data_IF_811445789735
#
_entry.id   IF_811445789735
#
_cell.length_a   1.000
_cell.length_b   1.000
_cell.length_c   1.000
_cell.angle_alpha   90.00
_cell.angle_beta   90.00
_cell.angle_gamma   90.00
#
_symmetry.space_group_name_H-M   'P 1'
#
loop_
_entity.id
_entity.type
_entity.pdbx_description
1 polymer ?
#
# COMPACT_ATOMS: atom_id res chain seq x y z
N UNK A 1 16.28 -23.02 13.15
CA UNK A 1 15.05 -23.69 12.57
C UNK A 1 14.30 -23.06 11.73
N UNK A 2 13.80 -23.77 10.78
CA UNK A 2 13.66 -23.74 9.79
C UNK A 2 11.70 -22.66 10.16
N UNK A 3 11.61 -21.89 9.54
CA UNK A 3 10.69 -20.96 9.21
C UNK A 3 9.68 -21.50 8.35
N UNK A 4 8.64 -22.41 9.25
CA UNK A 4 7.33 -22.77 8.32
C UNK A 4 6.96 -21.71 7.29
N UNK A 5 7.01 -21.44 5.83
CA UNK A 5 6.29 -20.25 5.15
C UNK A 5 4.72 -20.98 5.42
N UNK A 6 4.04 -20.39 5.76
CA UNK A 6 2.70 -20.07 5.64
C UNK A 6 2.25 -19.91 4.06
N UNK A 7 1.68 -21.06 3.62
CA UNK A 7 1.50 -21.18 2.03
C UNK A 7 -0.03 -20.14 2.07
N UNK A 8 -0.37 -18.90 1.97
CA UNK A 8 -1.08 -18.08 1.78
C UNK A 8 -1.05 -16.84 2.59
N UNK A 9 0.06 -16.02 2.93
CA UNK A 9 0.35 -15.07 3.35
C UNK A 9 0.97 -13.99 2.63
N UNK A 10 0.42 -13.34 2.63
CA UNK A 10 0.82 -11.96 1.81
C UNK A 10 1.73 -11.15 2.55
N UNK A 11 1.85 -11.31 3.58
CA UNK A 11 3.23 -10.79 3.64
C UNK A 11 3.47 -11.65 5.09
N UNK A 12 4.81 -11.80 5.26
CA UNK A 12 5.47 -12.85 6.52
C UNK A 12 6.70 -11.96 6.87
N UNK A 13 6.73 -11.80 7.96
CA UNK A 13 7.74 -11.06 8.61
C UNK A 13 8.56 -11.82 9.61
N UNK A 14 9.97 -11.87 9.74
CA UNK A 14 10.52 -12.51 11.03
C UNK A 14 11.75 -12.15 11.44
N UNK A 15 11.55 -11.60 12.64
CA UNK A 15 12.81 -11.43 13.46
C UNK A 15 13.27 -10.05 12.55
N UNK A 16 12.79 -9.20 11.97
CA UNK A 16 12.81 -7.69 11.29
C UNK A 16 13.49 -6.85 12.34
N UNK A 17 14.53 -6.58 11.85
CA UNK A 17 15.15 -5.24 12.85
C UNK A 17 15.88 -4.24 11.58
N UNK A 18 15.51 -2.89 11.90
CA UNK A 18 15.82 -1.83 10.97
C UNK A 18 16.33 -0.52 11.43
N UNK A 19 17.43 -0.03 11.37
CA UNK A 19 18.01 1.16 11.43
C UNK A 19 18.15 2.36 9.97
N UNK A 20 18.36 3.03 10.17
CA UNK A 20 18.60 4.42 9.03
C UNK A 20 20.23 4.33 9.72
N UNK A 21 20.78 3.99 8.34
CA UNK A 21 22.63 4.02 8.68
C UNK A 21 23.22 3.46 10.07
N UNK A 22 23.85 4.30 10.66
CA UNK A 22 23.99 3.82 12.51
C UNK A 22 23.35 4.60 13.14
N UNK A 23 22.18 5.03 12.68
CA UNK A 23 21.06 5.77 13.71
C UNK A 23 20.51 4.85 15.04
N UNK A 24 19.74 5.09 15.76
CA UNK A 24 18.84 3.94 16.04
C UNK A 24 18.02 3.08 16.03
N UNK A 25 17.84 2.23 16.18
CA UNK A 25 16.64 1.24 16.20
C UNK A 25 15.39 1.65 16.02
N UNK A 26 14.73 1.60 14.60
CA UNK A 26 13.49 2.24 14.15
C UNK A 26 12.32 1.02 14.38
N UNK A 27 12.56 0.00 13.99
CA UNK A 27 12.07 -1.60 13.73
C UNK A 27 12.52 -2.52 14.41
N UNK A 28 11.72 -3.25 15.28
CA UNK A 28 12.06 -4.86 16.03
C UNK A 28 10.96 -5.71 16.20
N UNK A 29 10.34 -5.97 14.93
CA UNK A 29 9.20 -6.79 14.94
C UNK A 29 10.21 -8.59 14.97
N UNK A 30 9.10 -9.16 15.65
CA UNK A 30 9.60 -10.36 16.38
C UNK A 30 8.87 -11.02 15.16
N UNK A 31 7.28 -10.84 14.58
CA UNK A 31 6.86 -11.68 14.05
C UNK A 31 5.52 -11.25 13.61
N UNK A 32 5.14 -10.64 12.12
CA UNK A 32 3.81 -10.54 11.65
C UNK A 32 3.54 -11.42 10.41
N UNK A 33 2.13 -11.90 10.55
CA UNK A 33 1.34 -12.22 9.01
C UNK A 33 0.08 -12.18 8.55
N UNK A 34 0.16 -11.50 7.51
CA UNK A 34 -0.99 -11.30 6.87
C UNK A 34 -1.30 -11.98 6.00
N UNK A 35 -2.61 -12.38 5.99
CA UNK A 35 -3.10 -13.56 5.23
C UNK A 35 -3.63 -12.35 3.39
N UNK A 36 -3.58 -13.65 2.57
CA UNK A 36 -3.95 -12.61 1.34
C UNK A 36 -5.37 -12.53 1.26
N UNK A 37 -5.62 -11.70 0.50
CA UNK A 37 -7.04 -11.28 0.80
C UNK A 37 -7.63 -10.10 1.76
N UNK A 38 -7.23 -10.29 3.09
CA UNK A 38 -7.55 -9.38 3.98
C UNK A 38 -7.19 -8.17 3.93
N UNK A 39 -8.52 -7.22 4.85
CA UNK A 39 -8.14 -5.93 4.71
C UNK A 39 -7.83 -5.76 5.91
N UNK A 40 -6.61 -5.12 6.07
CA UNK A 40 -5.30 -4.79 7.14
C UNK A 40 -5.83 -3.85 7.66
N UNK A 41 -6.01 -2.88 8.90
CA UNK A 41 -5.76 -1.46 9.79
C UNK A 41 -3.96 -1.96 10.08
N UNK A 42 -3.84 -0.52 10.03
CA UNK A 42 -2.70 -0.85 10.53
C UNK A 42 -2.54 0.85 11.50
N UNK A 43 -1.99 0.60 13.08
CA UNK A 43 -2.53 2.08 13.49
C UNK A 43 -1.43 2.24 14.11
N UNK A 44 -0.79 3.62 14.80
CA UNK A 44 0.22 3.99 16.01
C UNK A 44 0.01 5.81 16.06
N UNK A 45 1.09 6.10 17.17
CA UNK A 45 1.38 7.06 16.67
C UNK A 45 2.47 7.77 15.82
N UNK A 46 2.56 9.30 15.31
CA UNK A 46 3.26 9.48 14.27
C UNK A 46 4.86 8.84 14.88
N UNK A 47 5.49 9.16 14.02
CA UNK A 47 7.12 8.47 14.58
C UNK A 47 7.53 6.85 15.12
N UNK A 48 6.03 6.18 15.49
CA UNK A 48 6.51 4.95 15.70
C UNK A 48 6.84 3.99 14.76
N UNK A 49 7.69 3.94 13.35
CA UNK A 49 7.56 3.54 12.23
C UNK A 49 6.95 3.36 11.09
N UNK A 50 5.77 3.50 11.12
CA UNK A 50 4.75 3.06 10.32
C UNK A 50 5.37 2.86 8.62
N UNK A 51 5.44 4.58 8.41
CA UNK A 51 5.87 4.71 6.77
C UNK A 51 7.58 3.67 6.66
N UNK A 52 8.08 3.60 7.50
CA UNK A 52 9.57 2.96 7.34
C UNK A 52 8.90 1.19 7.19
N UNK A 53 8.16 0.86 8.02
CA UNK A 53 7.27 -0.37 7.62
C UNK A 53 7.03 -0.71 6.29
N UNK A 54 6.19 0.61 5.82
CA UNK A 54 5.87 0.53 4.39
C UNK A 54 6.61 0.36 3.59
N UNK A 55 7.59 1.35 3.85
CA UNK A 55 8.60 0.98 2.87
C UNK A 55 9.59 0.03 2.72
N UNK A 56 9.91 -0.30 3.95
CA UNK A 56 10.25 -2.02 3.49
C UNK A 56 9.25 -2.93 3.01
N UNK A 57 7.85 -2.88 3.12
CA UNK A 57 6.97 -3.80 2.18
C UNK A 57 6.78 -3.86 1.04
N UNK A 58 6.90 -2.17 0.79
CA UNK A 58 7.64 -1.91 -0.68
C UNK A 58 8.44 -2.57 -1.53
N UNK A 59 9.75 -2.85 -0.80
CA UNK A 59 10.71 -2.83 -1.50
C UNK A 59 11.44 -1.79 -1.43
N UNK A 60 11.16 -0.67 -0.67
CA UNK A 60 12.35 0.44 -1.00
C UNK A 60 13.11 0.68 -0.31
N UNK A 61 12.98 0.32 1.10
CA UNK A 61 13.72 0.31 2.27
C UNK A 61 14.38 -1.41 2.13
N UNK A 62 15.30 -1.77 2.89
CA UNK A 62 16.41 -2.99 2.92
C UNK A 62 16.00 -3.52 4.54
N UNK A 63 15.64 -4.52 4.93
CA UNK A 63 15.84 -4.48 6.62
C UNK A 63 17.19 -5.02 6.66
N UNK A 64 17.22 -4.52 7.94
CA UNK A 64 19.20 -4.61 8.15
C UNK A 64 19.15 -6.07 8.73
N UNK A 65 18.15 -6.79 9.17
CA UNK A 65 18.03 -8.26 9.82
C UNK A 65 16.71 -8.69 9.66
N UNK A 66 16.85 -9.99 9.70
CA UNK A 66 15.77 -10.61 10.21
C UNK A 66 15.35 -10.81 7.87
N UNK A 67 13.69 -11.80 8.20
CA UNK A 67 13.30 -12.27 7.07
C UNK A 67 11.96 -11.25 6.47
N UNK A 68 11.52 -10.74 5.45
CA UNK A 68 10.74 -10.21 4.90
C UNK A 68 10.16 -10.54 3.29
N UNK A 69 9.39 -11.31 3.73
CA UNK A 69 8.61 -11.97 2.82
C UNK A 69 6.83 -11.70 2.48
N UNK A 70 6.94 -10.95 0.88
CA UNK A 70 5.69 -10.62 0.20
C UNK A 70 5.23 -11.15 -0.85
N UNK A 71 4.21 -11.68 -0.82
CA UNK A 71 3.46 -12.34 -1.92
C UNK A 71 4.39 -13.48 -2.22
N UNK A 72 5.17 -14.51 -1.05
CA UNK A 72 5.60 -15.77 -1.09
C UNK A 72 7.58 -14.97 -1.97
N UNK A 73 7.71 -13.96 -1.86
CA UNK A 73 9.52 -13.41 -2.18
C UNK A 73 10.18 -12.74 -1.69
N UNK A 74 11.21 -13.28 -0.82
CA UNK A 74 11.80 -12.71 -0.16
C UNK A 74 12.71 -11.24 -0.94
N UNK A 75 12.23 -10.38 -0.08
CA UNK A 75 12.82 -8.85 -0.69
C UNK A 75 14.63 -8.87 0.08
N UNK A 76 14.98 -9.68 0.80
CA UNK A 76 16.27 -9.38 1.44
C UNK A 76 17.09 -10.10 0.66
N UNK A 77 16.49 -10.88 -0.44
CA UNK A 77 17.38 -11.76 -1.01
C UNK A 77 17.58 -11.24 -2.47
N UNK A 78 16.52 -10.01 -3.07
CA UNK A 78 16.41 -9.15 -4.20
C UNK A 78 17.24 -8.52 -4.28
N UNK A 79 17.88 -8.05 -5.79
CA UNK A 79 18.67 -7.33 -6.20
C UNK A 79 17.69 -5.94 -6.13
N UNK A 80 18.07 -4.59 -6.05
CA UNK A 80 17.34 -3.51 -5.86
C UNK A 80 16.95 -3.66 -7.38
N UNK A 81 16.88 -3.75 -8.51
CA UNK A 81 16.44 -3.97 -9.42
C UNK A 81 15.27 -5.01 -9.57
N UNK A 82 15.26 -6.30 -9.04
CA UNK A 82 14.21 -6.94 -8.64
C UNK A 82 13.12 -6.23 -7.49
N UNK A 83 13.31 -5.71 -6.63
CA UNK A 83 12.44 -5.02 -5.86
C UNK A 83 11.57 -3.85 -6.53
N UNK A 84 12.41 -3.32 -7.40
CA UNK A 84 11.61 -1.99 -8.06
C UNK A 84 10.70 -3.12 -9.08
N UNK A 85 11.19 -3.57 -9.96
CA UNK A 85 10.53 -4.57 -11.00
C UNK A 85 9.53 -5.59 -9.83
N UNK A 86 9.16 -5.94 -8.81
CA UNK A 86 8.70 -6.66 -7.96
C UNK A 86 7.30 -5.71 -7.42
N UNK A 87 8.27 -4.35 -7.05
CA UNK A 87 6.92 -3.33 -6.45
C UNK A 87 5.95 -2.37 -7.87
N UNK A 88 6.44 -2.47 -8.81
CA UNK A 88 5.97 -2.47 -9.87
C UNK A 88 4.55 -3.00 -10.58
N UNK A 89 5.11 -4.50 -10.22
CA UNK A 89 4.10 -5.42 -11.10
C UNK A 89 2.73 -5.74 -10.28
N UNK A 90 3.64 -5.80 -8.62
CA UNK A 90 2.42 -6.53 -7.92
C UNK A 90 1.96 -5.30 -6.50
N UNK A 91 3.09 -4.13 -6.43
CA UNK A 91 1.87 -3.49 -5.07
C UNK A 91 1.44 -1.92 -5.86
N UNK A 92 0.26 -1.90 -5.53
CA UNK A 92 -0.36 -0.49 -5.88
C UNK A 92 -0.41 0.03 -4.13
N UNK A 93 0.52 1.34 -4.56
CA UNK A 93 0.77 2.17 -3.35
C UNK A 93 -0.30 3.53 -3.62
N UNK A 94 -1.00 4.02 -2.37
CA UNK A 94 -1.65 5.33 -2.52
C UNK A 94 -0.83 6.04 -1.30
N UNK A 95 0.23 6.99 -1.41
CA UNK A 95 0.76 8.07 -0.53
C UNK A 95 -0.03 8.87 0.27
N UNK A 96 0.14 9.55 1.20
CA UNK A 96 -0.44 10.22 2.18
C UNK A 96 -0.79 11.62 1.21
N UNK A 97 0.58 12.16 0.70
CA UNK A 97 0.29 13.45 -0.32
C UNK A 97 -0.07 13.02 -1.74
N UNK A 98 -0.69 11.88 -2.22
CA UNK A 98 -1.14 11.20 -3.18
C UNK A 98 -0.09 11.02 -4.29
N UNK A 99 0.89 12.19 -4.01
CA UNK A 99 1.83 11.98 -5.56
C UNK A 99 1.51 11.98 -7.12
N UNK A 100 0.39 12.81 -7.12
CA UNK A 100 -0.16 13.16 -8.85
C UNK A 100 0.86 13.78 -9.40
N UNK A 101 1.23 13.17 -10.74
CA UNK A 101 1.86 14.34 -10.96
C UNK A 101 0.83 15.18 -12.25
N UNK A 102 1.50 16.84 -11.73
CA UNK A 102 0.65 17.79 -11.48
C UNK A 102 -0.14 18.23 -12.56
N UNK A 103 0.76 18.07 -13.91
CA UNK A 103 0.70 18.48 -15.30
C UNK A 103 0.49 17.52 -16.10
N UNK A 104 0.19 16.04 -15.71
CA UNK A 104 -0.72 15.41 -16.16
C UNK A 104 -2.36 14.88 -15.94
N UNK A 105 -3.16 14.97 -16.74
CA UNK A 105 -4.95 14.59 -16.59
C UNK A 105 -4.90 13.04 -15.40
N UNK A 106 -6.01 13.24 -14.82
CA UNK A 106 -6.58 12.32 -13.87
C UNK A 106 -6.30 10.58 -14.88
N UNK A 107 -6.54 10.71 -15.97
CA UNK A 107 -6.42 9.49 -16.68
C UNK A 107 -4.74 9.34 -17.01
N UNK A 108 -3.93 10.35 -17.51
CA UNK A 108 -2.59 9.62 -17.65
C UNK A 108 -1.80 9.91 -15.61
N UNK A 109 -2.62 9.80 -15.00
CA UNK A 109 -1.98 9.68 -13.74
C UNK A 109 -2.09 7.99 -13.29
N UNK A 110 -3.88 7.69 -13.53
CA UNK A 110 -3.68 6.22 -13.33
C UNK A 110 -3.38 5.39 -14.68
N UNK A 111 -2.72 5.52 -15.77
CA UNK A 111 -1.97 4.81 -16.60
C UNK A 111 -0.49 4.60 -16.50
N UNK A 112 0.35 5.36 -15.46
CA UNK A 112 1.28 5.74 -15.20
C UNK A 112 1.97 3.73 -14.98
N UNK A 113 1.34 3.22 -13.83
CA UNK A 113 1.96 1.90 -13.94
C UNK A 113 2.15 1.22 -14.79
N UNK A 114 0.92 1.22 -15.79
CA UNK A 114 0.97 0.54 -16.83
C UNK A 114 2.05 1.08 -18.34
N UNK A 115 2.47 1.99 -18.44
CA UNK A 115 2.76 2.39 -19.20
C UNK A 115 4.30 2.34 -18.89
N UNK A 116 4.98 2.75 -17.22
CA UNK A 116 6.30 2.91 -17.38
C UNK A 116 6.55 0.83 -16.92
N UNK A 117 5.53 0.06 -16.66
CA UNK A 117 5.68 -1.53 -16.55
C UNK A 117 5.52 -2.02 -17.32
N UNK A 118 6.41 -2.69 -18.12
CA UNK A 118 5.39 -3.28 -19.37
C UNK A 118 4.54 -5.49 -18.58
N UNK A 119 4.97 -5.72 -17.19
CA UNK A 119 4.49 -6.82 -16.69
C UNK A 119 3.16 -6.12 -15.68
N UNK A 120 3.39 -5.17 -15.21
CA UNK A 120 2.44 -4.57 -14.81
C UNK A 120 0.62 -4.32 -16.02
N UNK A 121 1.56 -3.46 -17.35
CA UNK A 121 0.53 -4.18 -18.18
C UNK A 121 -0.09 -5.06 -18.69
N UNK A 122 0.88 -6.31 -18.69
CA UNK A 122 0.64 -7.53 -19.35
C UNK A 122 -0.42 -8.36 -18.44
N UNK A 123 -0.39 -7.91 -17.17
CA UNK A 123 -1.55 -8.44 -16.31
C UNK A 123 -2.95 -7.96 -16.40
N UNK A 124 -3.54 -7.01 -17.59
CA UNK A 124 -4.66 -6.57 -18.06
C UNK A 124 -5.10 -7.55 -19.19
N UNK A 125 -3.76 -8.39 -19.30
CA UNK A 125 -4.36 -9.59 -20.35
C UNK A 125 -5.14 -9.12 -21.70
N UNK A 126 -6.07 -9.67 -22.28
CA UNK A 126 -6.48 -8.89 -23.40
C UNK A 126 -7.66 -7.54 -23.16
N UNK A 127 -7.52 -7.03 -21.99
CA UNK A 127 -8.10 -5.90 -21.74
C UNK A 127 -7.28 -4.79 -22.31
N UNK A 128 -8.14 -4.04 -23.00
CA UNK A 128 -7.32 -2.84 -23.03
C UNK A 128 -7.02 -1.30 -22.49
N UNK A 129 -5.93 -0.92 -22.27
CA UNK A 129 -5.70 -0.38 -21.18
C UNK A 129 -6.63 1.10 -20.81
N UNK A 130 -7.20 1.57 -21.88
CA UNK A 130 -8.38 2.34 -21.96
C UNK A 130 -9.59 1.81 -21.03
N UNK A 131 -10.05 0.71 -21.35
CA UNK A 131 -10.88 0.11 -21.05
C UNK A 131 -10.64 -0.61 -19.22
N UNK A 132 -9.46 -0.77 -19.03
CA UNK A 132 -9.05 -0.99 -18.07
C UNK A 132 -9.51 0.43 -16.74
N UNK A 133 -8.73 1.54 -17.20
CA UNK A 133 -8.64 3.05 -16.83
C UNK A 133 -9.93 3.48 -16.66
N UNK A 134 -11.06 3.52 -17.60
CA UNK A 134 -12.62 3.19 -17.34
C UNK A 134 -13.30 2.69 -16.33
N UNK A 135 -12.92 1.31 -16.26
CA UNK A 135 -13.41 0.37 -15.47
C UNK A 135 -12.88 0.90 -14.15
N UNK A 136 -11.77 0.86 -13.48
CA UNK A 136 -11.46 1.30 -12.15
C UNK A 136 -11.79 3.20 -12.16
N UNK A 137 -11.64 3.61 -12.97
CA UNK A 137 -12.40 4.94 -12.71
C UNK A 137 -14.19 4.92 -11.92
N UNK A 138 -14.77 4.04 -13.18
CA UNK A 138 -16.38 3.86 -12.82
C UNK A 138 -16.65 3.53 -11.03
N UNK A 139 -15.33 2.43 -10.86
CA UNK A 139 -15.54 1.97 -9.50
C UNK A 139 -15.24 3.28 -8.73
N UNK A 140 -14.47 4.01 -8.50
CA UNK A 140 -14.30 5.30 -7.73
C UNK A 140 -14.94 6.59 -8.07
N UNK A 141 -15.56 6.44 -8.85
CA UNK A 141 -16.58 7.47 -9.23
C UNK A 141 -16.13 8.65 -9.60
N UNK A 142 -14.80 8.26 -10.71
CA UNK A 142 -14.14 9.58 -11.52
C UNK A 142 -14.23 9.50 -12.70
N UNK A 143 -15.03 8.97 -13.29
CA UNK A 143 -14.92 8.94 -14.89
C UNK A 143 -15.25 10.33 -15.68
N UNK A 144 -16.23 11.00 -15.10
CA UNK A 144 -15.98 12.54 -15.64
C UNK A 144 -14.73 13.41 -15.42
N UNK A 145 -13.92 12.73 -14.52
CA UNK A 145 -13.06 13.49 -14.32
C UNK A 145 -11.62 13.22 -14.84
N UNK A 146 -11.53 11.82 -16.12
CA UNK A 146 -10.40 11.34 -16.44
C UNK A 146 -9.54 12.39 -17.67
N UNK A 147 -10.31 13.62 -18.03
CA UNK A 147 -9.53 14.26 -19.23
C UNK A 147 -8.90 15.74 -18.10
N UNK A 148 -9.37 15.88 -17.03
CA UNK A 148 -8.94 17.04 -15.81
C UNK A 148 -7.70 17.01 -15.94
N UNK A 149 -6.86 18.29 -15.58
CA UNK A 149 -5.70 17.88 -14.84
C UNK A 149 -5.09 17.82 -13.38
N UNK A 150 -4.69 17.01 -12.49
CA UNK A 150 -4.00 17.01 -11.25
C UNK A 150 -4.22 17.90 -10.44
N UNK A 151 -4.37 18.86 -11.14
CA UNK A 151 -4.17 20.43 -10.02
C UNK A 151 -5.56 20.93 -10.42
N UNK A 152 -6.66 20.58 -11.22
CA UNK A 152 -7.86 21.30 -11.25
C UNK A 152 -8.76 20.12 -10.08
N UNK A 153 -8.49 19.38 -9.85
CA UNK A 153 -9.11 18.32 -8.94
C UNK A 153 -9.22 18.72 -7.24
N UNK A 154 -10.30 18.54 -6.95
CA UNK A 154 -10.01 18.64 -5.34
C UNK A 154 -9.61 17.57 -4.80
N UNK A 155 -8.98 17.84 -3.60
CA UNK A 155 -8.49 17.11 -2.39
C UNK A 155 -9.29 15.18 -2.59
N UNK A 156 -10.23 15.33 -2.58
CA UNK A 156 -10.96 14.13 -2.52
C UNK A 156 -11.07 13.02 -3.67
N UNK A 157 -10.72 13.87 -4.93
CA UNK A 157 -10.82 13.92 -6.59
C UNK A 157 -9.56 13.60 -6.11
N UNK A 158 -8.94 14.10 -5.99
CA UNK A 158 -6.89 13.49 -6.07
C UNK A 158 -6.18 12.46 -5.83
N UNK A 159 -7.22 12.18 -4.15
CA UNK A 159 -7.49 10.74 -3.64
C UNK A 159 -7.60 9.54 -4.09
N UNK A 160 -8.92 9.98 -5.11
CA UNK A 160 -9.61 8.45 -5.55
C UNK A 160 -8.84 8.56 -7.06
N UNK A 161 -8.14 9.53 -7.82
CA UNK A 161 -6.99 9.15 -8.71
C UNK A 161 -6.30 8.39 -8.42
N UNK A 162 -5.67 8.54 -7.14
CA UNK A 162 -4.61 8.01 -6.74
C UNK A 162 -5.03 6.38 -6.22
N UNK A 163 -5.81 6.13 -6.26
CA UNK A 163 -6.44 4.69 -5.38
C UNK A 163 -6.84 4.25 -6.88
N UNK A 164 -7.32 4.63 -7.87
CA UNK A 164 -7.07 4.51 -9.07
C UNK A 164 -6.07 3.98 -9.73
N UNK A 165 -4.92 4.91 -10.06
CA UNK A 165 -3.53 4.67 -10.03
C UNK A 165 -3.30 3.06 -9.32
N UNK A 166 -3.60 3.25 -8.04
CA UNK A 166 -2.46 2.06 -7.35
C UNK A 166 -3.70 0.72 -7.82
N UNK A 167 -4.76 0.58 -7.70
CA UNK A 167 -5.60 -0.65 -8.40
C UNK A 167 -5.54 -0.91 -9.99
N UNK A 168 -5.25 -0.14 -10.31
CA UNK A 168 -4.92 -0.42 -12.16
C UNK A 168 -3.99 -1.90 -12.02
N UNK A 169 -4.69 -2.35 -13.26
CA UNK A 169 -4.67 -3.43 -13.73
C UNK A 169 -4.18 -4.45 -12.36
N UNK A 170 -5.19 -4.30 -11.25
CA UNK A 170 -5.25 -5.72 -10.01
C UNK A 170 -3.69 -6.11 -9.21
N UNK A 171 -3.64 -5.11 -8.50
CA UNK A 171 -2.27 -5.82 -8.00
C UNK A 171 -2.81 -6.56 -6.71
N UNK A 172 -1.71 -7.71 -6.37
CA UNK A 172 -1.97 -8.52 -5.29
C UNK A 172 -1.95 -7.86 -3.98
N UNK A 173 -1.15 -6.92 -3.72
CA UNK A 173 -1.36 -6.12 -2.37
C UNK A 173 -1.57 -4.30 -3.28
N UNK A 174 -2.27 -4.08 -1.97
CA UNK A 174 -2.38 -2.15 -2.14
C UNK A 174 -1.86 -1.94 -0.60
N UNK A 175 -1.20 -0.98 -0.52
CA UNK A 175 -1.08 -0.43 0.09
C UNK A 175 -1.18 0.86 0.32
N UNK A 176 -1.85 1.26 1.69
CA UNK A 176 -2.33 3.29 1.75
C UNK A 176 -1.59 3.55 2.76
N UNK A 177 -0.61 4.84 2.99
CA UNK A 177 -0.34 5.14 3.67
C UNK A 177 -1.06 6.51 4.25
N UNK A 178 -1.76 6.96 5.28
CA UNK A 178 -2.62 7.76 5.87
C UNK A 178 -3.34 8.76 5.00
N UNK A 179 -3.73 7.82 4.05
CA UNK A 179 -5.07 8.77 2.69
C UNK A 179 -6.45 9.76 3.05
N UNK A 180 -6.53 9.34 4.09
CA UNK A 180 -7.64 9.94 4.58
C UNK A 180 -7.16 11.20 5.55
N UNK A 181 -6.42 11.56 5.56
CA UNK A 181 -5.66 12.46 6.73
C UNK A 181 -6.28 14.01 6.61
N UNK A 182 -6.47 14.25 5.52
CA UNK A 182 -7.31 15.66 4.93
C UNK A 182 -8.15 15.86 4.22
N UNK A 183 -9.46 14.49 4.90
CA UNK A 183 -10.94 14.86 4.74
C UNK A 183 -11.93 14.45 5.40
N UNK A 184 -12.62 15.32 5.81
CA UNK A 184 -13.59 15.42 6.78
C UNK A 184 -14.77 13.90 6.40
N UNK A 185 -15.26 13.32 7.73
CA UNK A 185 -15.92 12.23 8.32
C UNK A 185 -16.68 11.41 7.05
N UNK A 186 -17.54 12.47 6.39
CA UNK A 186 -18.75 11.83 5.07
C UNK A 186 -17.86 11.40 3.85
N UNK A 187 -16.78 12.51 3.83
CA UNK A 187 -15.85 11.98 2.73
C UNK A 187 -15.04 10.87 2.94
N UNK A 188 -14.69 10.61 3.73
CA UNK A 188 -14.01 9.87 4.04
C UNK A 188 -14.14 8.36 4.38
N UNK A 189 -15.55 7.89 4.71
CA UNK A 189 -15.71 7.28 4.79
C UNK A 189 -16.92 6.71 3.47
N UNK A 190 -17.37 7.61 2.33
CA UNK A 190 -17.54 7.37 1.22
C UNK A 190 -16.47 6.70 0.59
N UNK A 191 -15.34 7.73 0.85
CA UNK A 191 -13.50 6.69 0.40
C UNK A 191 -13.60 5.63 0.52
N UNK A 192 -13.47 5.07 2.21
CA UNK A 192 -13.25 3.46 2.18
C UNK A 192 -14.06 2.34 1.87
N UNK A 193 -15.53 3.05 1.37
CA UNK A 193 -16.60 2.00 1.43
C UNK A 193 -15.96 1.99 -0.32
N UNK A 194 -15.89 2.81 -0.67
CA UNK A 194 -15.58 2.29 -2.66
C UNK A 194 -13.54 1.83 -2.63
N UNK A 195 -13.13 1.94 -1.68
CA UNK A 195 -11.79 0.95 -1.78
C UNK A 195 -11.96 0.20 -1.22
N UNK A 196 -12.56 -0.46 0.03
CA UNK A 196 -12.77 -1.66 -0.04
C UNK A 196 -13.26 -2.49 -1.06
N UNK A 197 -14.27 -2.02 -1.80
CA UNK A 197 -14.84 -2.82 -2.58
C UNK A 197 -14.63 -3.49 -4.25
N UNK A 198 -13.36 -1.88 -3.82
CA UNK A 198 -12.27 -1.92 -5.74
C UNK A 198 -11.38 -3.01 -4.96
N UNK A 199 -10.91 -3.30 -3.80
CA UNK A 199 -9.81 -4.36 -3.74
C UNK A 199 -10.50 -5.46 -3.16
N UNK A 200 -11.90 -5.74 -3.04
CA UNK A 200 -12.54 -6.74 -2.89
C UNK A 200 -12.74 -7.35 -4.62
N UNK A 201 -12.71 -6.56 -5.50
CA UNK A 201 -13.30 -7.21 -7.10
C UNK A 201 -11.75 -7.32 -7.31
N UNK A 202 -10.77 -6.95 -6.84
CA UNK A 202 -9.59 -7.00 -7.42
C UNK A 202 -8.89 -8.11 -6.68
N UNK A 203 -9.48 -9.13 -5.31
CA UNK A 203 -9.10 -9.88 -4.73
C UNK A 203 -7.50 -9.59 -4.34
N UNK A 204 -7.46 -8.22 -4.05
CA UNK A 204 -6.24 -7.69 -3.44
C UNK A 204 -6.15 -8.09 -1.75
N UNK A 205 -4.87 -8.11 -1.44
CA UNK A 205 -4.66 -7.61 0.58
C UNK A 205 -4.60 -5.97 0.17
N UNK A 206 -5.09 -5.53 1.40
CA UNK A 206 -4.91 -4.06 1.89
C UNK A 206 -4.56 -3.86 3.17
N UNK A 207 -3.44 -3.06 3.13
CA UNK A 207 -2.90 -2.92 4.48
C UNK A 207 -2.88 -1.34 4.69
N UNK A 208 -4.08 -0.80 5.44
CA UNK A 208 -4.19 0.63 5.36
C UNK A 208 -3.67 1.07 6.68
N UNK A 209 -3.33 2.18 6.24
CA UNK A 209 -2.26 3.07 7.59
C UNK A 209 -2.46 4.10 8.19
N UNK A 210 -3.20 4.21 9.20
CA UNK A 210 -3.72 5.50 9.95
C UNK A 210 -3.38 5.78 11.08
N UNK A 211 -3.46 6.94 11.94
CA UNK A 211 -3.15 7.29 13.03
C UNK A 211 -4.42 7.20 14.14
N UNK A 212 -5.82 7.76 13.24
CA UNK A 212 -7.00 7.54 13.33
C UNK A 212 -7.77 6.34 13.73
N UNK A 213 -7.46 5.86 15.02
CA UNK A 213 -8.12 3.96 14.92
C UNK A 213 -9.38 3.78 15.22
N UNK A 214 -10.03 4.64 15.05
CA UNK A 214 -11.59 4.86 15.17
C UNK A 214 -11.77 3.96 13.76
N UNK A 215 -11.16 4.23 12.66
CA UNK A 215 -11.57 3.18 11.39
C UNK A 215 -11.35 1.91 11.45
N UNK A 216 -10.69 1.70 12.70
CA UNK A 216 -10.35 0.13 12.55
C UNK A 216 -11.20 -1.23 12.34
N UNK A 217 -12.64 -0.83 12.75
CA UNK A 217 -13.76 -1.30 12.77
C UNK A 217 -14.40 -1.72 11.50
N UNK A 218 -13.99 -1.07 10.29
CA UNK A 218 -13.88 -1.18 9.10
C UNK A 218 -13.30 -2.30 8.40
N UNK A 219 -12.21 -3.05 8.90
CA UNK A 219 -11.48 -3.94 8.66
C UNK A 219 -11.19 -5.42 8.73
N UNK A 220 -11.06 -6.02 8.53
CA UNK A 220 -11.04 -7.60 8.75
C UNK A 220 -9.83 -7.58 9.64
N UNK A 221 -8.97 -7.35 10.11
CA UNK A 221 -8.46 -7.43 11.19
C UNK A 221 -7.34 -5.85 11.44
N UNK A 222 -6.81 -5.65 12.55
CA UNK A 222 -6.55 -4.62 13.48
C UNK A 222 -4.95 -4.49 14.28
N UNK A 223 -4.14 -4.14 13.43
CA UNK A 223 -3.20 -4.32 14.44
C UNK A 223 -2.39 -3.07 14.70
N UNK A 224 -2.00 -3.07 16.21
CA UNK A 224 -0.96 -1.69 16.46
C UNK A 224 0.25 -1.73 16.36
N UNK A 225 0.97 -0.45 15.75
CA UNK A 225 2.07 -0.88 15.35
C UNK A 225 3.39 -0.81 17.11
N UNK A 226 2.78 0.08 18.01
CA UNK A 226 3.43 -0.22 19.20
C UNK A 226 3.53 -1.41 19.76
N UNK A 227 2.54 -1.90 19.78
CA UNK A 227 2.41 -3.56 20.61
C UNK A 227 3.41 -4.44 19.54
N UNK A 228 3.56 -3.88 18.30
CA UNK A 228 4.54 -5.21 17.46
C UNK A 228 5.79 -4.79 17.46
N UNK A 229 5.97 -3.65 17.72
CA UNK A 229 7.53 -3.02 17.40
C UNK A 229 8.00 -2.87 18.73
N UNK A 230 8.89 -3.62 18.85
CA UNK A 230 10.06 -3.19 20.06
C UNK A 230 10.48 -2.29 20.62
N UNK A 231 11.28 -1.46 19.61
CA UNK A 231 12.20 -0.56 19.14
C UNK A 231 11.22 1.02 19.70
N UNK A 232 9.97 0.83 19.76
CA UNK A 232 9.22 1.83 20.27
C UNK A 232 8.64 2.27 21.73
N UNK A 233 8.98 0.85 22.58
CA UNK A 233 8.92 1.05 23.61
C UNK A 233 10.10 1.93 24.36
N UNK A 234 10.45 2.96 25.00
CA UNK A 234 11.34 3.21 25.72
C UNK A 234 11.94 2.24 26.92
N UNK A 235 13.39 1.94 27.11
CA UNK A 235 13.26 1.27 27.99
C UNK A 235 12.66 1.28 28.91
N UNK A 236 12.39 0.02 29.35
CA UNK A 236 11.80 0.32 31.19
C UNK A 236 13.20 0.04 32.24
N UNK A 237 13.71 1.28 32.30
CA UNK A 237 14.73 1.32 33.15
C UNK A 237 14.34 1.13 34.41
#
# INVERSE_FOLDING_TARGET
MSTAVLPGAAISINALQFSYGSGPRVLDISSLVIERGSRVFLHGPSGCGKTTLLGILAGVLHATTGTVRVLDRDLNTMSGGQRDAFRAEHVGYVFQQFNLIPYLSAYDNIALPCRLDARRRARLGTVSLDAAIHDVAAQLDITALLHQSATALSVGQQQRVAAARALLASPELVICDEPTSSLDTDRRDAFLALLASSVSRANATLLFVSHDASLGDRFDVQLSLPALNRAARPDAA
#
